data_IF_461743334805
#
_entry.id   IF_461743334805
#
_cell.length_a   1.000
_cell.length_b   1.000
_cell.length_c   1.000
_cell.angle_alpha   90.00
_cell.angle_beta   90.00
_cell.angle_gamma   90.00
#
_symmetry.space_group_name_H-M   'P 1'
#
loop_
_entity.id
_entity.type
_entity.pdbx_description
1 polymer ?
#
# COMPACT_ATOMS: atom_id res chain seq x y z
N UNK A 1 -7.97 25.35 -8.85
CA UNK A 1 -6.80 24.82 -9.81
C UNK A 1 -5.72 23.91 -9.17
N UNK A 2 -5.94 22.95 -9.71
CA UNK A 2 -5.54 22.01 -8.70
C UNK A 2 -4.46 21.60 -8.78
N UNK A 3 -4.24 21.50 -7.32
CA UNK A 3 -2.40 21.05 -7.24
C UNK A 3 -2.81 19.45 -6.60
N UNK A 4 -2.98 19.15 -7.78
CA UNK A 4 -2.63 17.18 -6.94
C UNK A 4 -1.54 16.94 -8.02
N UNK A 5 0.01 17.57 -7.05
CA UNK A 5 0.94 17.04 -7.73
C UNK A 5 1.01 15.87 -7.94
N UNK A 6 2.14 15.12 -8.96
CA UNK A 6 2.51 13.97 -9.07
C UNK A 6 3.29 13.82 -7.59
N UNK A 7 2.35 12.48 -7.24
CA UNK A 7 3.34 11.49 -6.03
C UNK A 7 3.60 10.68 -6.76
N UNK A 8 5.17 10.76 -6.57
CA UNK A 8 6.36 10.39 -7.04
C UNK A 8 6.16 9.04 -6.47
N UNK A 9 6.71 7.41 -6.65
CA UNK A 9 6.53 6.65 -6.47
C UNK A 9 7.19 6.40 -4.90
N UNK A 10 8.22 7.69 -4.87
CA UNK A 10 8.60 7.73 -3.33
C UNK A 10 7.65 8.22 -2.46
N UNK A 11 7.01 9.36 -2.50
CA UNK A 11 6.17 9.82 -2.06
C UNK A 11 5.02 8.50 -1.25
N UNK A 12 4.68 8.21 -2.22
CA UNK A 12 3.67 6.82 -2.03
C UNK A 12 4.05 5.98 -1.00
N UNK A 13 5.73 5.47 -1.57
CA UNK A 13 6.09 4.71 0.01
C UNK A 13 6.22 5.59 1.08
N UNK A 14 6.80 6.57 1.21
CA UNK A 14 6.69 6.85 2.77
C UNK A 14 4.82 7.23 3.34
N UNK A 15 4.07 7.46 2.65
CA UNK A 15 2.71 7.24 3.34
C UNK A 15 2.08 5.74 3.31
N UNK A 16 2.17 5.01 2.31
CA UNK A 16 2.33 3.17 3.21
C UNK A 16 3.24 3.42 4.52
N UNK A 17 4.20 3.71 4.84
CA UNK A 17 5.05 3.17 5.34
C UNK A 17 4.36 4.11 7.29
N UNK A 18 4.00 5.54 6.51
CA UNK A 18 3.72 5.90 7.81
C UNK A 18 2.35 5.40 8.43
N UNK A 19 1.52 5.18 7.50
CA UNK A 19 -0.03 4.53 7.80
C UNK A 19 0.39 2.89 8.73
N UNK A 20 1.50 2.39 8.09
CA UNK A 20 1.52 1.25 8.45
C UNK A 20 2.60 1.70 10.17
N UNK A 21 3.12 2.20 10.44
CA UNK A 21 3.45 2.70 11.74
C UNK A 21 2.35 3.39 12.58
N UNK A 22 1.36 3.82 12.54
CA UNK A 22 0.75 4.71 12.96
C UNK A 22 -0.87 3.54 13.36
N UNK A 23 -0.68 2.54 12.48
CA UNK A 23 -1.69 2.17 12.44
C UNK A 23 -1.65 0.46 12.13
N UNK A 24 -1.45 -0.27 13.47
CA UNK A 24 -1.01 -1.64 13.74
C UNK A 24 -2.25 -3.21 12.94
N UNK A 25 -3.27 -2.65 12.47
CA UNK A 25 -3.98 -3.62 11.83
C UNK A 25 -3.88 -3.54 10.57
N UNK A 26 -3.52 -1.60 9.32
CA UNK A 26 -3.00 -1.90 8.92
C UNK A 26 -1.41 -2.51 8.74
N UNK A 27 -0.71 -2.35 9.03
CA UNK A 27 0.54 -3.16 8.87
C UNK A 27 0.19 -4.63 9.14
N UNK A 28 -0.06 -5.23 9.83
CA UNK A 28 -0.54 -6.53 10.06
C UNK A 28 -1.25 -7.08 8.75
N UNK A 29 -2.41 -6.15 8.19
CA UNK A 29 -2.98 -6.41 6.57
C UNK A 29 -1.96 -6.16 5.49
N UNK A 30 -1.05 -5.76 5.28
CA UNK A 30 -0.31 -5.38 4.34
C UNK A 30 0.70 -6.44 4.71
N UNK A 31 1.65 -7.15 5.57
CA UNK A 31 2.44 -7.61 5.74
C UNK A 31 1.82 -9.67 5.19
N UNK A 32 0.12 -9.56 5.81
CA UNK A 32 -0.39 -10.79 5.12
C UNK A 32 -0.50 -10.51 4.02
N UNK A 33 -0.67 -9.48 3.24
CA UNK A 33 -1.25 -9.20 1.56
C UNK A 33 0.33 -9.33 1.14
N UNK A 34 1.51 -8.99 1.52
CA UNK A 34 2.91 -9.21 0.83
C UNK A 34 4.00 -10.10 0.79
N UNK A 35 3.60 -10.82 1.78
CA UNK A 35 4.06 -12.61 1.65
C UNK A 35 3.24 -13.04 1.14
N UNK A 36 2.08 -13.07 0.18
CA UNK A 36 1.64 -14.16 -0.70
C UNK A 36 2.68 -13.70 -2.34
N UNK A 37 2.15 -15.25 -2.64
CA UNK A 37 2.41 -14.99 -3.95
C UNK A 37 1.97 -14.20 -5.00
N UNK A 38 2.71 -13.62 -6.25
CA UNK A 38 1.82 -12.97 -6.90
C UNK A 38 0.09 -12.72 -7.07
N UNK A 39 -0.06 -13.59 -8.10
CA UNK A 39 -0.93 -14.07 -7.98
C UNK A 39 -2.38 -13.57 -6.91
N UNK A 40 -2.00 -14.55 -5.90
CA UNK A 40 -3.10 -14.12 -4.33
C UNK A 40 -2.60 -12.60 -3.91
N UNK A 41 -1.40 -11.78 -4.33
CA UNK A 41 -1.22 -10.47 -3.78
C UNK A 41 -1.93 -9.44 -4.42
N UNK A 42 -2.37 -10.06 -5.90
CA UNK A 42 -3.08 -9.35 -7.00
C UNK A 42 -4.74 -9.27 -6.47
N UNK A 43 -4.68 -10.51 -6.42
CA UNK A 43 -6.21 -10.90 -6.03
C UNK A 43 -6.76 -10.49 -4.70
N UNK A 44 -5.68 -10.01 -3.66
CA UNK A 44 -5.71 -9.30 -2.24
C UNK A 44 -5.99 -8.27 -2.63
N UNK A 45 -5.18 -7.32 -3.08
CA UNK A 45 -5.07 -5.72 -3.34
C UNK A 45 -5.86 -5.48 -4.27
N UNK A 46 -6.31 -5.91 -5.03
CA UNK A 46 -7.63 -5.46 -5.77
C UNK A 46 -9.27 -5.24 -4.53
N UNK A 47 -9.39 -6.33 -4.24
CA UNK A 47 -10.16 -6.12 -2.90
C UNK A 47 -10.36 -5.50 -2.20
N UNK A 48 -8.60 -5.41 -1.81
CA UNK A 48 -8.70 -4.42 -0.43
C UNK A 48 -8.59 -2.85 -1.10
N UNK A 49 -8.00 -2.86 -1.89
CA UNK A 49 -8.07 -1.22 -3.15
C UNK A 49 -10.03 -0.84 -2.97
N UNK A 50 -10.57 -2.01 -3.51
CA UNK A 50 -12.10 -1.51 -3.30
C UNK A 50 -12.45 -1.11 -1.91
N UNK A 51 -12.09 -1.99 -1.00
CA UNK A 51 -12.58 -2.15 0.62
C UNK A 51 -12.23 -0.58 0.78
N UNK A 52 -10.99 0.04 0.50
CA UNK A 52 -10.70 1.34 0.82
C UNK A 52 -11.32 2.22 0.43
N UNK A 53 -11.60 2.28 -0.81
CA UNK A 53 -12.23 3.06 -1.60
C UNK A 53 -13.79 3.69 -0.89
N UNK A 54 -14.27 2.44 -0.70
CA UNK A 54 -15.41 2.58 -0.24
C UNK A 54 -16.09 3.35 1.41
N UNK A 55 -14.61 2.57 1.80
CA UNK A 55 -14.46 3.11 2.61
C UNK A 55 -14.06 4.87 2.92
N UNK A 56 -13.92 5.69 2.03
CA UNK A 56 -13.34 6.93 1.73
C UNK A 56 -11.92 6.68 2.15
N UNK A 57 -11.51 6.02 2.17
CA UNK A 57 -9.64 6.31 2.43
C UNK A 57 -9.08 7.23 1.71
N UNK A 58 -8.10 7.83 2.17
CA UNK A 58 -7.32 8.89 1.47
C UNK A 58 -6.52 8.42 0.10
N UNK A 59 -6.92 9.25 -0.87
CA UNK A 59 -6.51 8.91 -2.46
C UNK A 59 -4.99 8.51 -2.45
N UNK A 60 -4.42 9.32 -1.58
CA UNK A 60 -3.05 8.67 -1.86
C UNK A 60 -2.99 7.50 -1.43
N UNK A 61 -3.09 7.13 -0.29
CA UNK A 61 -3.00 5.66 0.36
C UNK A 61 -3.60 5.03 -0.48
N UNK A 62 -4.90 5.01 -1.02
CA UNK A 62 -5.23 4.15 -1.98
C UNK A 62 -4.63 3.84 -3.31
N UNK A 63 -3.59 4.90 -3.58
CA UNK A 63 -2.49 5.33 -4.88
C UNK A 63 -1.51 4.69 -4.26
N UNK A 64 -1.00 4.74 -3.57
CA UNK A 64 0.21 4.26 -2.75
C UNK A 64 0.03 2.42 -2.96
N UNK A 65 -1.19 1.65 -2.37
CA UNK A 65 -1.61 0.20 -2.44
C UNK A 65 -1.47 -0.18 -3.47
N UNK A 66 -1.72 1.05 -5.13
CA UNK A 66 -1.85 0.16 -5.98
C UNK A 66 -0.20 -0.15 -6.46
N UNK A 67 0.72 0.25 -5.76
CA UNK A 67 2.07 0.47 -5.97
C UNK A 67 2.94 -1.18 -5.97
N UNK A 68 1.92 -1.73 -5.00
CA UNK A 68 2.35 -2.98 -3.99
C UNK A 68 1.73 -3.95 -5.11
N UNK A 69 1.69 -3.86 -6.67
CA UNK A 69 1.02 -4.85 -7.44
C UNK A 69 2.35 -5.39 -8.00
N UNK A 70 3.33 -4.14 -8.54
CA UNK A 70 4.50 -4.33 -8.73
C UNK A 70 5.61 -5.66 -7.88
N UNK A 71 6.27 -6.14 -8.15
CA UNK A 71 6.76 -7.36 -7.71
C UNK A 71 7.99 -6.61 -6.97
N UNK A 72 8.70 -5.66 -7.48
CA UNK A 72 10.09 -5.51 -6.94
C UNK A 72 9.54 -4.80 -6.02
N UNK A 73 8.13 -3.55 -5.74
CA UNK A 73 7.93 -2.72 -4.97
C UNK A 73 7.73 -3.45 -3.72
N UNK A 74 6.25 -4.44 -3.85
CA UNK A 74 6.31 -5.41 -3.37
C UNK A 74 7.28 -5.63 -2.12
N UNK A 75 8.08 -6.45 -2.88
CA UNK A 75 9.76 -7.16 -1.89
C UNK A 75 9.82 -5.72 -1.21
N UNK A 76 10.34 -4.36 -1.46
CA UNK A 76 10.51 -3.70 -1.08
C UNK A 76 9.83 -3.40 -0.08
N UNK A 77 9.00 -3.15 -0.29
CA UNK A 77 8.26 -2.63 1.38
C UNK A 77 7.98 -3.80 2.29
N UNK A 78 8.00 -5.13 1.80
CA UNK A 78 7.73 -6.09 2.69
C UNK A 78 9.35 -6.03 3.68
N UNK A 79 10.38 -5.93 3.46
CA UNK A 79 11.81 -5.27 3.77
C UNK A 79 11.37 -4.11 4.73
N UNK A 80 10.75 -3.77 4.17
CA UNK A 80 10.67 -2.12 5.28
C UNK A 80 10.34 -2.45 6.11
N UNK A 81 8.56 -3.10 6.33
CA UNK A 81 7.59 -2.67 6.97
C UNK A 81 7.88 -3.93 8.33
N UNK A 82 9.13 -4.91 7.99
CA UNK A 82 9.04 -5.59 8.78
C UNK A 82 10.06 -5.30 10.02
N UNK A 83 10.97 -3.79 9.68
CA UNK A 83 11.85 -2.94 10.45
C UNK A 83 11.00 -2.05 11.12
N UNK A 84 9.83 -1.59 10.89
CA UNK A 84 9.53 -0.88 11.55
C UNK A 84 8.43 -1.00 12.54
#
# INVERSE_FOLDING_TARGET
MGLFGKVSENDSFVILMQVARDDQDVKKRLLAILEQNRFNRLSILNTYIKDMLLKSAPADFVAALSYLKDDAVAKKALELIKTI
#
